data_IF_058324886686
#
_entry.id   IF_058324886686
#
_cell.length_a   1.000
_cell.length_b   1.000
_cell.length_c   1.000
_cell.angle_alpha   90.00
_cell.angle_beta   90.00
_cell.angle_gamma   90.00
#
_symmetry.space_group_name_H-M   'P 1'
#
loop_
_entity.id
_entity.type
_entity.pdbx_description
1 polymer ?
#
# COMPACT_ATOMS: atom_id res chain seq x y z
N UNK A 1 -11.01 -11.63 4.90
CA UNK A 1 -11.81 -10.21 5.60
C UNK A 1 -10.41 -9.70 6.32
N UNK A 2 -9.06 -8.83 5.53
CA UNK A 2 -8.35 -8.94 7.02
C UNK A 2 -8.30 -6.78 7.45
N UNK A 3 -8.79 -6.51 8.33
CA UNK A 3 -9.02 -5.64 9.20
C UNK A 3 -7.78 -5.53 9.80
N UNK A 4 -7.38 -4.37 9.55
CA UNK A 4 -6.19 -3.34 9.85
C UNK A 4 -6.62 -2.07 10.52
N UNK A 5 -6.45 -2.24 11.70
CA UNK A 5 -6.78 -1.43 12.94
C UNK A 5 -6.15 0.14 12.99
N UNK A 6 -4.80 0.48 11.81
CA UNK A 6 -4.18 1.56 11.80
C UNK A 6 -3.79 2.17 10.05
N UNK A 7 -5.19 2.71 10.00
CA UNK A 7 -5.59 2.76 8.74
C UNK A 7 -4.36 3.55 7.65
N UNK A 8 -3.26 4.33 8.27
CA UNK A 8 -2.22 4.43 7.22
C UNK A 8 -0.87 3.45 7.53
N UNK A 9 -0.04 3.14 8.70
CA UNK A 9 0.75 2.95 8.99
C UNK A 9 0.58 1.30 8.25
N UNK A 10 -0.52 0.80 8.38
CA UNK A 10 -0.98 -0.26 7.53
C UNK A 10 -0.39 -0.89 6.21
N UNK A 11 -1.07 0.66 5.43
CA UNK A 11 -1.08 0.41 3.80
C UNK A 11 0.47 0.51 3.64
N UNK A 12 1.56 1.41 4.73
CA UNK A 12 2.95 1.32 4.41
C UNK A 12 3.27 -0.13 4.59
N UNK A 13 2.96 -0.49 5.76
CA UNK A 13 3.40 -1.51 5.96
C UNK A 13 3.29 -2.89 5.02
N UNK A 14 2.10 -3.05 4.99
CA UNK A 14 1.32 -4.44 3.59
C UNK A 14 2.38 -3.75 2.33
N UNK A 15 2.77 -2.41 1.72
CA UNK A 15 3.20 -2.43 0.43
C UNK A 15 4.56 -3.06 0.94
N UNK A 16 5.51 -2.84 1.88
CA UNK A 16 6.74 -2.86 2.16
C UNK A 16 6.65 -4.69 2.18
N UNK A 17 5.68 -5.46 3.01
CA UNK A 17 5.69 -6.51 3.13
C UNK A 17 5.59 -7.03 1.58
N UNK A 18 5.15 -6.88 0.46
CA UNK A 18 4.54 -7.13 -0.75
C UNK A 18 5.91 -6.95 -1.68
N UNK A 19 6.26 -5.39 -1.76
CA UNK A 19 7.86 -4.98 -2.46
C UNK A 19 9.02 -6.58 -1.80
N UNK A 20 9.23 -7.29 -0.29
CA UNK A 20 10.05 -7.60 -0.03
C UNK A 20 10.10 -9.05 -1.03
N UNK A 21 8.29 -9.87 -1.54
CA UNK A 21 8.32 -10.96 -1.86
C UNK A 21 8.47 -10.62 -3.15
N UNK A 22 8.42 -9.32 -3.66
CA UNK A 22 8.50 -9.22 -5.21
C UNK A 22 9.89 -8.58 -5.64
N UNK A 23 11.07 -8.13 -4.72
CA UNK A 23 12.33 -8.42 -4.87
C UNK A 23 12.88 -10.11 -4.67
N UNK A 24 12.14 -10.71 -4.25
CA UNK A 24 12.59 -12.65 -4.42
C UNK A 24 12.16 -12.79 -5.52
N UNK A 25 11.22 -12.91 -6.28
CA UNK A 25 10.09 -13.19 -7.23
C UNK A 25 9.36 -12.52 -8.45
N UNK A 26 9.76 -11.25 -8.24
CA UNK A 26 9.17 -10.74 -9.41
C UNK A 26 10.04 -9.47 -10.18
N UNK A 27 11.39 -10.07 -10.35
CA UNK A 27 12.21 -8.26 -9.91
C UNK A 27 12.38 -7.31 -9.59
N UNK A 28 11.65 -7.26 -8.69
CA UNK A 28 10.49 -5.88 -8.00
C UNK A 28 9.56 -4.86 -8.39
N UNK A 29 8.78 -5.80 -9.62
CA UNK A 29 7.94 -5.34 -10.11
C UNK A 29 6.63 -5.53 -9.32
N UNK A 30 5.84 -4.35 -8.62
CA UNK A 30 4.54 -4.35 -8.39
C UNK A 30 3.57 -3.58 -9.37
N UNK A 31 2.56 -4.09 -8.80
CA UNK A 31 1.27 -2.84 -9.58
C UNK A 31 0.37 -3.52 -8.54
N UNK A 32 -0.43 -2.00 -7.87
CA UNK A 32 -1.29 -1.67 -6.87
C UNK A 32 -2.17 -0.95 -7.80
N UNK A 33 -3.35 -1.63 -7.66
CA UNK A 33 -5.04 -1.47 -8.19
C UNK A 33 -6.12 -0.56 -7.01
N UNK A 34 -6.22 0.46 -7.29
CA UNK A 34 -7.27 0.90 -6.43
C UNK A 34 -8.99 0.37 -6.54
N UNK A 35 -8.89 -0.56 -6.09
CA UNK A 35 -10.84 -0.93 -5.88
C UNK A 35 -11.87 -0.57 -5.43
N UNK A 36 -11.44 -0.02 -4.34
CA UNK A 36 -12.48 1.11 -3.33
C UNK A 36 -11.92 1.55 -2.46
N UNK A 37 -12.97 2.32 -1.89
CA UNK A 37 -12.53 3.45 -0.96
C UNK A 37 -13.88 4.66 -0.80
N UNK A 38 -14.44 5.05 0.07
CA UNK A 38 -15.41 5.61 0.08
C UNK A 38 -15.44 7.11 1.46
N UNK A 39 -14.90 6.68 1.87
CA UNK A 39 -14.13 7.83 3.00
C UNK A 39 -13.11 8.27 2.03
N UNK A 40 -13.46 9.32 1.76
CA UNK A 40 -12.59 9.88 1.29
C UNK A 40 -11.22 10.69 1.62
N UNK A 41 -11.28 11.31 3.34
CA UNK A 41 -10.23 11.43 3.66
C UNK A 41 -9.11 10.84 4.28
N UNK A 42 -9.69 9.62 4.48
CA UNK A 42 -8.70 8.27 5.05
C UNK A 42 -8.23 7.63 3.76
N UNK A 43 -8.94 7.54 2.03
CA UNK A 43 -8.39 6.98 1.25
C UNK A 43 -7.24 8.06 0.74
N UNK A 44 -7.58 9.17 0.89
CA UNK A 44 -5.88 10.49 0.29
C UNK A 44 -5.17 10.11 1.17
N UNK A 45 -4.96 9.84 2.54
CA UNK A 45 -3.92 9.84 3.36
C UNK A 45 -3.24 7.80 3.43
N UNK A 46 -4.41 6.87 3.20
CA UNK A 46 -3.78 5.72 2.62
C UNK A 46 -3.15 5.86 1.10
N UNK A 47 -3.46 6.54 0.24
CA UNK A 47 -3.04 5.86 -0.77
C UNK A 47 -1.73 7.01 -1.18
N UNK A 48 -1.63 7.78 -0.36
CA UNK A 48 -0.35 9.04 -0.28
C UNK A 48 0.39 8.25 0.84
N UNK A 49 0.34 7.12 1.38
CA UNK A 49 1.34 6.05 2.26
C UNK A 49 1.81 5.52 1.73
N UNK A 50 0.84 4.65 0.66
CA UNK A 50 0.99 3.51 -0.35
C UNK A 50 1.93 4.09 -1.35
N UNK A 51 1.85 5.59 -2.14
CA UNK A 51 2.44 5.62 -3.00
C UNK A 51 4.22 5.85 -2.66
N UNK A 52 4.39 6.62 -1.21
CA UNK A 52 5.58 6.80 -0.34
C UNK A 52 6.35 5.65 -0.72
N UNK A 53 5.80 4.31 0.17
CA UNK A 53 6.13 3.31 0.43
C UNK A 53 6.37 2.89 -1.11
N UNK A 54 5.88 3.05 -2.45
CA UNK A 54 6.51 2.43 -3.44
C UNK A 54 7.66 3.04 -4.01
N UNK A 55 8.01 4.32 -3.31
CA UNK A 55 8.90 5.17 -3.65
C UNK A 55 8.41 6.33 -4.70
N UNK A 56 7.27 6.67 -4.52
CA UNK A 56 6.93 8.03 -5.45
C UNK A 56 7.27 8.84 -4.60
N UNK A 57 7.93 9.91 -4.68
CA UNK A 57 8.07 11.57 -4.13
C UNK A 57 7.08 12.11 -4.01
#
# INVERSE_FOLDING_TARGET
MVMLDRVETDYAWVTERVRAVADRHAPGRTVSALEGGYHLPALARSVAALVRAMGGT
#
